data_IF_263621826737
#
_entry.id   IF_263621826737
#
_cell.length_a   1.000
_cell.length_b   1.000
_cell.length_c   1.000
_cell.angle_alpha   90.00
_cell.angle_beta   90.00
_cell.angle_gamma   90.00
#
_symmetry.space_group_name_H-M   'P 1'
#
loop_
_entity.id
_entity.type
_entity.pdbx_description
1 polymer ?
#
# COMPACT_ATOMS: atom_id res chain seq x y z
N UNK A 1 -12.66 0.73 3.94
CA UNK A 1 -11.81 -0.21 3.63
C UNK A 1 -12.65 -1.40 4.06
N UNK A 2 -12.87 -2.20 2.82
CA UNK A 2 -13.93 -3.18 2.56
C UNK A 2 -12.92 -4.80 2.64
N UNK A 3 -13.13 -5.89 3.20
CA UNK A 3 -12.64 -7.11 2.96
C UNK A 3 -12.12 -7.71 1.63
N UNK A 4 -13.03 -7.36 0.63
CA UNK A 4 -12.97 -7.48 -0.79
C UNK A 4 -12.26 -6.38 -2.08
N UNK A 5 -11.84 -5.25 -1.07
CA UNK A 5 -11.23 -4.50 -1.65
C UNK A 5 -9.27 -4.94 -1.84
N UNK A 6 -8.85 -4.68 -3.65
CA UNK A 6 -7.86 -4.98 -3.58
C UNK A 6 -6.59 -4.05 -3.08
N UNK A 7 -6.07 -4.25 -1.49
CA UNK A 7 -5.35 -3.75 -1.08
C UNK A 7 -3.61 -3.87 -1.24
N UNK A 8 -2.96 -3.38 -1.11
CA UNK A 8 -1.45 -4.01 -0.90
C UNK A 8 -1.00 -3.92 0.60
N UNK A 9 -1.54 -3.57 1.46
CA UNK A 9 -0.98 -3.80 2.24
C UNK A 9 -2.36 -4.57 3.76
N UNK A 10 -1.86 -5.38 4.26
CA UNK A 10 -3.39 -5.94 4.68
C UNK A 10 -3.62 -5.09 6.52
N UNK A 11 -5.03 -5.08 6.37
CA UNK A 11 -5.33 -4.56 7.27
C UNK A 11 -6.34 -5.49 8.50
N UNK A 12 -6.43 -5.27 9.54
CA UNK A 12 -6.66 -6.20 10.26
C UNK A 12 -8.34 -6.29 10.43
N UNK A 13 -8.98 -5.37 9.98
CA UNK A 13 -10.65 -5.39 10.07
C UNK A 13 -11.06 -4.43 9.66
N UNK A 14 -12.07 -4.70 8.71
CA UNK A 14 -12.91 -3.67 7.60
C UNK A 14 -13.66 -2.48 8.68
N UNK A 15 -12.82 -1.03 8.26
CA UNK A 15 -13.52 0.07 9.65
C UNK A 15 -13.97 1.67 7.73
N UNK A 16 -14.81 2.32 8.61
CA UNK A 16 -14.87 3.32 7.83
C UNK A 16 -14.17 4.51 8.68
N UNK A 17 -13.21 5.22 8.17
CA UNK A 17 -12.34 6.83 8.88
C UNK A 17 -12.88 7.68 8.37
N UNK A 18 -13.11 8.67 8.95
CA UNK A 18 -13.38 9.80 8.63
C UNK A 18 -12.14 10.85 8.62
N UNK A 19 -12.44 10.80 7.16
CA UNK A 19 -11.20 11.91 6.43
C UNK A 19 -10.81 13.32 6.06
N UNK A 20 -11.93 13.87 5.57
CA UNK A 20 -12.59 15.01 5.97
C UNK A 20 -13.29 15.78 5.80
N UNK A 21 -14.21 16.56 6.30
CA UNK A 21 -15.46 17.41 6.36
C UNK A 21 -15.51 18.70 5.39
N UNK A 22 -16.02 18.21 4.71
CA UNK A 22 -16.03 19.54 3.41
C UNK A 22 -17.48 20.29 2.99
N UNK A 23 -17.42 21.69 2.79
CA UNK A 23 -18.77 22.23 1.82
C UNK A 23 -19.02 21.31 0.46
N UNK A 24 -20.15 21.01 0.73
CA UNK A 24 -20.69 20.72 -1.23
C UNK A 24 -21.15 21.72 -1.87
N UNK A 25 -20.43 23.27 -1.98
CA UNK A 25 -20.50 24.66 -2.69
C UNK A 25 -19.89 24.83 -3.69
N UNK A 26 -19.64 25.58 -4.31
CA UNK A 26 -18.55 26.12 -5.76
C UNK A 26 -17.38 26.09 -4.66
N UNK A 27 -17.16 27.14 -3.60
CA UNK A 27 -16.22 27.21 -2.62
C UNK A 27 -15.91 25.87 -2.52
N UNK A 28 -14.10 25.40 -2.44
CA UNK A 28 -13.87 24.62 -1.57
C UNK A 28 -13.68 24.96 -0.18
N UNK A 29 -14.28 24.56 1.05
CA UNK A 29 -13.77 25.07 2.20
C UNK A 29 -14.36 23.49 3.52
N UNK A 30 -12.94 23.34 4.13
CA UNK A 30 -13.15 22.23 5.20
C UNK A 30 -12.95 22.51 6.37
N UNK A 31 -13.06 21.73 7.55
CA UNK A 31 -13.06 22.31 8.83
C UNK A 31 -11.48 22.06 8.94
N UNK A 32 -10.86 22.94 10.14
CA UNK A 32 -9.34 22.24 10.62
C UNK A 32 -9.45 21.20 10.84
N UNK A 33 -8.38 20.36 11.15
CA UNK A 33 -7.94 19.12 12.10
C UNK A 33 -8.58 19.02 12.65
N UNK A 34 -8.41 19.85 14.05
CA UNK A 34 -8.92 20.12 15.38
C UNK A 34 -10.76 19.90 15.69
N UNK A 35 -11.26 20.64 14.75
CA UNK A 35 -12.46 20.72 14.22
C UNK A 35 -13.00 19.38 13.41
N UNK A 36 -12.32 19.16 12.86
CA UNK A 36 -12.81 17.66 12.04
C UNK A 36 -12.82 16.29 13.46
N UNK A 37 -11.40 16.48 14.28
CA UNK A 37 -11.18 15.51 15.14
C UNK A 37 -12.41 15.58 16.59
N UNK A 38 -13.00 16.81 16.76
CA UNK A 38 -14.07 17.14 17.23
C UNK A 38 -15.75 16.47 17.17
N UNK A 39 -15.72 16.96 15.23
CA UNK A 39 -16.95 16.02 15.22
C UNK A 39 -16.73 14.27 15.28
N UNK A 40 -15.26 13.67 14.57
CA UNK A 40 -15.12 12.52 14.77
C UNK A 40 -15.56 11.55 16.09
N UNK A 41 -14.76 12.51 17.00
CA UNK A 41 -14.77 12.25 18.55
C UNK A 41 -16.86 12.00 18.98
N UNK A 42 -17.50 13.07 18.97
CA UNK A 42 -18.95 13.31 19.04
C UNK A 42 -19.44 12.07 18.39
N UNK A 43 -19.41 11.69 17.38
CA UNK A 43 -19.86 10.66 16.14
C UNK A 43 -19.43 9.31 16.76
N UNK A 44 -18.27 9.05 17.42
CA UNK A 44 -17.56 7.80 17.78
C UNK A 44 -16.76 6.97 16.41
N UNK A 45 -16.82 7.97 15.49
CA UNK A 45 -16.26 7.18 14.16
C UNK A 45 -14.66 7.56 14.21
N UNK A 46 -13.92 6.55 13.61
CA UNK A 46 -12.55 6.76 13.72
C UNK A 46 -12.23 7.77 12.17
N UNK A 47 -10.93 8.41 13.03
CA UNK A 47 -10.61 9.28 11.86
C UNK A 47 -9.07 9.49 11.67
N UNK A 48 -8.36 10.23 10.68
CA UNK A 48 -7.34 10.17 9.71
C UNK A 48 -6.86 10.77 11.20
N UNK A 49 -5.02 10.10 11.34
CA UNK A 49 -4.23 10.65 12.05
C UNK A 49 -3.37 11.88 11.72
N UNK A 50 -3.26 12.55 12.28
CA UNK A 50 -1.67 13.23 12.04
C UNK A 50 -0.32 12.95 12.56
N UNK A 51 0.71 12.20 11.24
CA UNK A 51 1.37 11.65 11.43
C UNK A 51 3.03 12.65 11.53
N UNK A 52 3.18 13.60 10.96
CA UNK A 52 4.22 14.74 11.17
C UNK A 52 3.39 15.61 10.63
N UNK A 53 4.37 17.15 11.64
CA UNK A 53 4.21 18.15 11.18
C UNK A 53 5.77 18.63 10.46
N UNK A 54 5.79 19.71 9.67
CA UNK A 54 7.11 19.43 9.00
C UNK A 54 6.72 21.22 8.69
N UNK A 55 8.22 21.80 9.15
CA UNK A 55 7.93 23.18 9.16
C UNK A 55 9.01 23.60 8.06
N UNK A 56 10.16 23.11 7.48
CA UNK A 56 10.66 23.63 6.73
C UNK A 56 10.97 22.42 5.38
N UNK A 57 11.31 23.38 4.21
CA UNK A 57 11.94 22.11 3.27
C UNK A 57 13.50 20.67 3.48
N UNK A 58 14.27 21.59 4.64
CA UNK A 58 15.12 20.68 5.35
C UNK A 58 14.40 19.14 6.08
N UNK A 59 13.59 19.51 6.64
CA UNK A 59 13.27 18.77 7.41
C UNK A 59 12.41 17.77 6.51
N UNK A 60 11.28 18.40 5.55
CA UNK A 60 10.67 17.78 4.30
C UNK A 60 11.82 16.72 3.40
N UNK A 61 12.42 16.86 3.20
CA UNK A 61 14.04 16.20 2.53
C UNK A 61 14.33 15.41 3.19
N UNK A 62 14.74 15.35 4.63
CA UNK A 62 15.49 13.94 5.59
C UNK A 62 13.81 13.49 6.06
N UNK A 63 12.87 13.75 6.01
CA UNK A 63 11.64 12.84 6.21
C UNK A 63 11.27 12.15 4.95
N UNK A 64 11.09 13.22 4.20
CA UNK A 64 11.29 12.14 2.56
C UNK A 64 11.74 11.17 2.45
N UNK A 65 13.19 10.97 2.51
CA UNK A 65 14.19 10.32 2.38
C UNK A 65 14.18 9.21 3.03
N UNK A 66 13.97 9.40 4.50
CA UNK A 66 13.52 8.22 5.22
C UNK A 66 12.58 7.87 5.46
N UNK A 67 11.55 7.96 4.68
CA UNK A 67 10.10 7.31 4.67
C UNK A 67 9.80 6.63 3.00
N UNK A 68 10.79 7.22 2.60
CA UNK A 68 11.08 6.20 1.13
C UNK A 68 12.14 4.87 1.21
N UNK A 69 12.87 4.90 2.10
CA UNK A 69 13.29 3.58 2.46
C UNK A 69 12.34 2.74 2.59
N UNK A 70 12.97 1.12 1.47
CA UNK A 70 12.45 0.14 1.65
C UNK A 70 11.81 -0.65 2.84
N UNK A 71 12.51 -0.53 3.75
CA UNK A 71 12.22 -1.15 5.06
C UNK A 71 11.25 0.01 6.06
N UNK A 72 11.00 1.33 5.91
CA UNK A 72 10.23 1.44 6.47
C UNK A 72 9.01 1.24 6.77
N UNK A 73 8.28 1.73 8.19
CA UNK A 73 7.55 0.89 8.80
C UNK A 73 6.99 2.46 9.80
N UNK A 74 5.96 2.48 9.56
CA UNK A 74 5.02 3.37 10.40
C UNK A 74 4.34 2.73 11.82
N UNK A 75 5.00 3.19 13.37
CA UNK A 75 4.40 2.45 14.33
C UNK A 75 4.49 0.92 13.97
N UNK A 76 5.37 0.19 13.31
CA UNK A 76 6.17 -0.77 13.62
C UNK A 76 5.59 -1.68 12.65
N UNK A 77 4.97 -0.94 11.53
CA UNK A 77 3.29 -1.55 10.50
C UNK A 77 3.45 -1.31 9.30
N UNK A 78 3.75 -1.79 7.67
CA UNK A 78 3.67 -1.28 6.89
C UNK A 78 2.47 -0.65 6.63
N UNK A 79 2.79 0.16 5.74
CA UNK A 79 1.93 1.24 5.10
C UNK A 79 1.84 1.75 3.78
N UNK A 80 0.79 1.32 3.30
CA UNK A 80 0.31 2.31 1.63
C UNK A 80 1.23 3.84 1.32
N UNK A 81 1.25 4.71 2.26
CA UNK A 81 1.49 5.87 2.38
C UNK A 81 0.96 6.93 3.05
N UNK A 82 1.63 8.14 2.64
CA UNK A 82 1.23 9.86 3.44
C UNK A 82 0.14 10.13 2.70
N UNK A 83 -0.58 11.03 3.16
CA UNK A 83 -1.35 12.00 2.62
C UNK A 83 -0.70 13.28 3.19
N UNK A 84 0.01 14.23 2.32
CA UNK A 84 0.96 15.30 2.72
C UNK A 84 0.30 16.55 2.51
N UNK A 85 -0.30 17.58 3.21
CA UNK A 85 -1.17 18.71 2.91
C UNK A 85 -0.26 19.86 3.56
N UNK A 86 -0.43 20.84 2.50
CA UNK A 86 0.21 22.35 2.79
C UNK A 86 -0.72 22.93 3.61
N UNK A 87 0.02 24.43 4.23
CA UNK A 87 -1.06 25.10 4.89
C UNK A 87 -2.04 26.05 4.20
N UNK A 88 -2.11 25.49 2.77
CA UNK A 88 -3.50 25.77 1.98
C UNK A 88 -4.29 25.44 1.68
N UNK A 89 -4.23 24.28 2.73
CA UNK A 89 -4.75 22.44 2.29
C UNK A 89 -4.74 21.92 1.02
N UNK A 90 -3.80 22.39 0.20
CA UNK A 90 -3.54 21.37 -0.79
C UNK A 90 -3.03 19.80 -0.64
N UNK A 91 -3.76 18.98 -1.09
CA UNK A 91 -3.01 17.41 -0.85
C UNK A 91 -2.19 16.89 -1.88
N UNK A 92 -1.11 16.14 -1.32
CA UNK A 92 -0.86 15.32 -2.49
C UNK A 92 -0.52 13.97 -1.56
N UNK A 93 -0.46 12.78 -2.62
CA UNK A 93 -0.38 11.29 -1.81
C UNK A 93 0.79 10.81 -2.35
N UNK A 94 1.84 10.61 -1.12
CA UNK A 94 2.69 9.86 -1.49
C UNK A 94 2.63 8.49 -1.05
N UNK A 95 3.08 7.62 -2.19
CA UNK A 95 3.11 6.07 -2.15
C UNK A 95 4.25 6.00 -1.74
N UNK A 96 4.75 4.66 -0.76
CA UNK A 96 5.87 4.41 0.27
C UNK A 96 6.14 3.53 -0.95
N UNK A 97 7.97 3.53 -0.74
CA UNK A 97 8.80 1.88 -1.61
C UNK A 97 8.13 0.62 -1.11
N UNK A 98 7.47 -0.12 -0.43
CA UNK A 98 6.65 -1.14 -0.27
C UNK A 98 5.65 -1.21 -1.19
N UNK A 99 4.41 0.11 -1.28
CA UNK A 99 3.59 -0.27 -1.80
C UNK A 99 3.53 -0.10 -3.22
N UNK A 100 4.38 0.39 -4.17
CA UNK A 100 4.61 0.89 -5.62
C UNK A 100 5.28 -0.31 -5.84
N UNK A 101 6.05 -1.21 -4.99
CA UNK A 101 6.96 -2.95 -5.09
C UNK A 101 5.48 -4.00 -5.41
N UNK A 102 4.70 -3.75 -4.35
CA UNK A 102 3.73 -4.68 -4.18
C UNK A 102 2.64 -4.79 -5.24
N UNK A 103 2.10 -3.38 -5.62
CA UNK A 103 1.47 -2.98 -6.68
C UNK A 103 1.99 -3.75 -8.36
N UNK A 104 3.13 -3.51 -8.19
CA UNK A 104 3.52 -3.88 -9.46
C UNK A 104 3.68 -5.39 -9.25
N UNK A 105 4.08 -6.36 -7.98
CA UNK A 105 4.00 -7.76 -8.10
C UNK A 105 2.47 -8.31 -7.89
N UNK A 106 1.71 -7.48 -7.87
CA UNK A 106 0.07 -7.54 -8.21
C UNK A 106 -0.01 -7.73 -9.50
N UNK A 107 -0.06 -6.93 -10.35
CA UNK A 107 0.40 -6.83 -11.47
C UNK A 107 1.12 -7.65 -12.70
N UNK A 108 2.21 -8.50 -11.95
CA UNK A 108 3.31 -9.74 -12.47
C UNK A 108 2.02 -10.60 -12.49
N UNK A 109 1.83 -10.87 -10.94
CA UNK A 109 0.80 -12.08 -10.59
C UNK A 109 -0.22 -12.22 -11.62
N UNK A 110 -0.87 -11.60 -11.52
CA UNK A 110 -2.11 -11.54 -12.47
C UNK A 110 -1.99 -12.09 -13.82
N UNK A 111 -0.76 -11.42 -14.22
CA UNK A 111 -0.70 -11.91 -15.71
C UNK A 111 0.17 -13.55 -15.66
N UNK A 112 1.26 -13.32 -15.20
CA UNK A 112 1.52 -14.87 -14.67
C UNK A 112 0.80 -15.97 -14.76
N UNK A 113 0.03 -15.42 -13.37
CA UNK A 113 -1.29 -16.57 -13.26
C UNK A 113 -1.80 -17.46 -14.74
N UNK A 114 -2.44 -16.55 -15.15
CA UNK A 114 -3.46 -16.40 -16.73
C UNK A 114 -2.59 -16.70 -17.54
N UNK A 115 -1.43 -16.94 -17.96
CA UNK A 115 -0.65 -16.79 -19.29
C UNK A 115 0.57 -17.63 -19.07
N UNK A 116 0.92 -17.77 -17.87
CA UNK A 116 1.87 -18.49 -17.86
C UNK A 116 3.85 -17.67 -18.00
N UNK A 117 3.56 -16.87 -18.06
CA UNK A 117 4.75 -15.58 -18.67
C UNK A 117 3.99 -14.37 -18.63
N UNK A 118 5.25 -13.21 -18.60
CA UNK A 118 4.42 -11.78 -18.61
C UNK A 118 5.35 -11.04 -19.94
N UNK A 119 5.28 -9.97 -20.23
CA UNK A 119 5.55 -9.35 -21.19
C UNK A 119 7.26 -8.93 -21.17
N UNK A 120 8.61 -9.32 -22.00
CA UNK A 120 9.63 -9.37 -21.75
C UNK A 120 10.35 -8.06 -21.19
N UNK A 121 9.44 -6.81 -21.52
CA UNK A 121 10.26 -5.80 -20.81
C UNK A 121 9.47 -5.48 -19.40
N UNK A 122 8.52 -6.02 -18.72
CA UNK A 122 8.32 -6.27 -17.92
C UNK A 122 8.80 -7.26 -16.90
N UNK A 123 9.91 -8.27 -17.37
CA UNK A 123 10.54 -9.19 -16.65
C UNK A 123 11.75 -8.66 -16.71
N UNK A 124 11.96 -7.93 -17.88
CA UNK A 124 13.59 -6.66 -17.39
C UNK A 124 13.77 -6.00 -15.72
N UNK A 125 12.47 -5.46 -15.98
CA UNK A 125 12.42 -4.64 -14.51
C UNK A 125 12.16 -5.22 -13.58
N UNK A 126 12.21 -6.19 -13.45
CA UNK A 126 12.49 -7.45 -12.28
C UNK A 126 13.72 -7.80 -11.55
N UNK A 127 14.43 -6.65 -10.80
CA UNK A 127 15.87 -6.26 -10.85
C UNK A 127 16.32 -6.51 -9.41
N UNK A 128 15.34 -7.02 -8.56
CA UNK A 128 15.72 -7.21 -7.13
C UNK A 128 15.39 -9.17 -6.90
N UNK A 129 16.35 -9.46 -6.53
CA UNK A 129 16.49 -11.18 -5.90
C UNK A 129 14.86 -11.63 -5.59
N UNK A 130 14.11 -10.51 -4.83
CA UNK A 130 13.00 -10.88 -4.46
C UNK A 130 12.02 -11.02 -5.17
N UNK A 131 11.75 -10.17 -6.05
CA UNK A 131 10.96 -9.78 -7.49
C UNK A 131 11.15 -11.03 -8.35
N UNK A 132 12.00 -11.55 -8.72
CA UNK A 132 12.70 -12.65 -9.41
C UNK A 132 12.35 -13.85 -8.59
N UNK A 133 12.47 -14.08 -7.77
CA UNK A 133 11.77 -15.32 -6.64
C UNK A 133 10.79 -15.26 -6.86
N UNK A 134 9.63 -14.26 -6.28
CA UNK A 134 8.04 -14.06 -6.47
C UNK A 134 7.93 -14.89 -7.39
N UNK A 135 8.53 -13.86 -8.50
CA UNK A 135 7.79 -14.10 -9.80
C UNK A 135 7.84 -15.72 -10.71
N UNK A 136 9.40 -16.34 -10.19
CA UNK A 136 9.12 -17.69 -10.66
C UNK A 136 8.36 -18.67 -9.93
N UNK A 137 8.16 -18.53 -8.43
CA UNK A 137 7.06 -19.26 -7.82
C UNK A 137 6.09 -18.86 -8.22
N UNK A 138 5.16 -17.77 -8.48
CA UNK A 138 3.79 -17.34 -8.96
C UNK A 138 3.66 -17.68 -10.43
N UNK A 139 4.94 -17.99 -11.05
CA UNK A 139 4.78 -18.87 -12.66
C UNK A 139 4.44 -20.44 -12.38
N UNK A 140 4.48 -21.26 -11.19
CA UNK A 140 4.27 -22.46 -11.23
C UNK A 140 2.68 -22.36 -10.54
N UNK A 141 2.38 -21.65 -10.45
CA UNK A 141 0.81 -21.55 -9.76
C UNK A 141 -0.05 -21.62 -11.01
N UNK A 142 0.42 -21.23 -12.39
CA UNK A 142 -0.44 -21.37 -13.78
C UNK A 142 -0.44 -23.05 -14.18
N UNK A 143 0.48 -23.73 -13.75
CA UNK A 143 0.22 -25.02 -14.07
C UNK A 143 -0.73 -26.09 -12.93
N UNK A 144 -1.29 -24.88 -12.01
CA UNK A 144 -2.18 -26.09 -11.12
C UNK A 144 -3.65 -26.49 -12.20
N UNK A 145 -3.91 -27.42 -11.73
CA UNK A 145 -4.93 -27.88 -12.47
C UNK A 145 -6.66 -27.01 -12.53
N UNK A 146 -6.50 -26.41 -11.34
CA UNK A 146 -7.83 -25.28 -11.23
C UNK A 146 -7.21 -23.69 -10.58
N UNK A 147 -6.89 -23.31 -11.94
CA UNK A 147 -6.72 -21.56 -12.26
C UNK A 147 -7.72 -21.01 -10.99
N UNK A 148 -9.19 -21.35 -10.93
CA UNK A 148 -9.94 -20.24 -9.93
C UNK A 148 -9.84 -20.86 -8.60
N UNK A 149 -9.10 -21.49 -8.44
CA UNK A 149 -8.51 -21.72 -6.80
C UNK A 149 -7.75 -21.07 -6.51
N UNK A 150 -7.16 -20.53 -7.51
CA UNK A 150 -5.63 -20.07 -7.06
C UNK A 150 -5.57 -18.54 -6.77
N UNK A 151 -5.47 -17.73 -5.18
CA UNK A 151 -5.66 -16.54 -4.91
C UNK A 151 -5.74 -15.27 -5.64
N UNK A 152 -6.49 -14.33 -6.10
CA UNK A 152 -5.82 -12.64 -6.82
C UNK A 152 -5.35 -11.92 -5.61
N UNK A 153 -5.50 -12.15 -4.81
CA UNK A 153 -5.24 -11.05 -3.70
C UNK A 153 -3.87 -11.02 -3.55
N UNK A 154 -3.34 -9.85 -3.65
CA UNK A 154 -1.64 -9.89 -3.75
C UNK A 154 -1.14 -9.94 -2.18
N UNK A 155 -1.82 -9.84 -1.55
CA UNK A 155 -1.73 -9.95 0.28
C UNK A 155 -1.75 -11.33 0.57
N UNK A 156 -2.78 -12.03 0.43
CA UNK A 156 -2.55 -13.89 0.18
C UNK A 156 -1.50 -14.35 -0.88
N UNK A 157 -1.08 -13.87 -1.82
CA UNK A 157 0.18 -14.40 -2.78
C UNK A 157 1.03 -13.74 -1.80
N UNK A 158 1.34 -13.00 -1.21
CA UNK A 158 2.73 -12.46 -0.94
C UNK A 158 3.02 -13.53 0.55
N UNK A 159 2.00 -13.78 1.43
CA UNK A 159 1.75 -14.75 2.63
C UNK A 159 1.80 -16.11 2.37
N UNK A 160 1.66 -16.61 1.70
CA UNK A 160 1.78 -17.93 0.26
C UNK A 160 3.05 -18.24 0.31
N UNK A 161 3.73 -16.96 -0.74
CA UNK A 161 4.83 -17.04 -1.00
C UNK A 161 6.30 -16.88 -0.13
N UNK A 162 5.92 -16.24 1.36
CA UNK A 162 6.68 -16.28 2.25
C UNK A 162 6.63 -17.82 3.13
N UNK A 163 5.65 -18.33 3.09
CA UNK A 163 5.11 -19.76 3.72
C UNK A 163 5.91 -21.00 2.63
N UNK A 164 6.73 -20.63 1.35
CA UNK A 164 7.13 -21.56 0.48
C UNK A 164 8.74 -21.27 0.65
N UNK A 165 9.04 -22.34 0.57
CA UNK A 165 10.43 -22.73 0.66
C UNK A 165 11.39 -21.61 -0.82
N UNK A 166 10.34 -21.66 -2.04
CA UNK A 166 10.92 -20.47 -2.13
C UNK A 166 11.27 -19.17 -1.60
N UNK A 167 10.24 -18.43 -0.99
CA UNK A 167 9.97 -16.98 0.40
C UNK A 167 10.55 -17.35 1.44
N UNK A 168 10.79 -18.27 2.29
CA UNK A 168 11.01 -18.16 3.18
C UNK A 168 12.21 -17.28 4.08
N UNK A 169 12.80 -17.22 3.15
CA UNK A 169 14.21 -16.39 3.55
C UNK A 169 14.21 -14.68 3.18
N UNK A 170 13.17 -14.09 2.34
CA UNK A 170 12.86 -13.27 2.35
C UNK A 170 11.64 -12.87 3.48
N UNK A 171 11.02 -13.43 4.22
CA UNK A 171 9.95 -12.95 5.23
C UNK A 171 10.13 -12.00 6.17
N UNK A 172 11.27 -12.16 6.33
CA UNK A 172 12.29 -11.30 7.57
C UNK A 172 12.73 -9.75 7.14
N UNK A 173 13.02 -9.84 6.03
CA UNK A 173 13.53 -8.50 4.91
C UNK A 173 12.11 -7.80 4.95
#
# INVERSE_FOLDING_TARGET
YMENDPHIVNYPESRVFLLDIVSNDMRFQKLSFEEMCTVAESLKIPHKELGYEIETWQDFFDWYNRVMDEDYKYGGRRIEGFVIEDSNGYMVKLKLAYYNFWKFMRSISHEAIKKGYIDPKRTAALVTPLANQFYAWVKTLHDVEDLDSVPRNICTLRDMFYESDSGKKFKDE
#
